data_IF_365763687309
#
_entry.id   IF_365763687309
#
_cell.length_a   1.000
_cell.length_b   1.000
_cell.length_c   1.000
_cell.angle_alpha   90.00
_cell.angle_beta   90.00
_cell.angle_gamma   90.00
#
_symmetry.space_group_name_H-M   'P 1'
#
loop_
_entity.id
_entity.type
_entity.pdbx_description
1 polymer ?
#
# COMPACT_ATOMS: atom_id res chain seq x y z
N UNK A 1 15.40 10.73 -12.87
CA UNK A 1 16.63 9.72 -11.75
C UNK A 1 17.35 9.89 -13.07
N UNK A 2 18.68 10.42 -12.88
CA UNK A 2 19.79 10.51 -14.10
C UNK A 2 20.22 9.14 -13.85
N UNK A 3 20.15 8.03 -14.51
CA UNK A 3 20.89 6.92 -14.04
C UNK A 3 22.24 7.23 -14.49
N UNK A 4 22.89 7.17 -13.72
CA UNK A 4 24.68 6.96 -13.88
C UNK A 4 25.16 6.08 -14.35
N UNK A 5 25.94 6.02 -15.64
CA UNK A 5 26.37 4.88 -16.76
C UNK A 5 27.01 3.80 -15.58
N UNK A 6 26.49 2.78 -15.73
CA UNK A 6 26.89 1.68 -15.04
C UNK A 6 28.25 1.12 -15.85
N UNK A 7 28.33 1.33 -17.36
CA UNK A 7 28.85 0.69 -18.22
C UNK A 7 30.59 1.50 -18.50
N UNK A 8 30.08 2.96 -18.53
CA UNK A 8 31.34 3.96 -18.73
C UNK A 8 31.93 4.41 -16.99
N UNK A 9 32.93 3.91 -17.13
CA UNK A 9 34.06 4.60 -15.75
C UNK A 9 33.94 6.14 -15.66
N UNK A 10 34.46 6.77 -16.82
CA UNK A 10 34.34 8.31 -17.26
C UNK A 10 32.86 8.86 -16.35
N UNK A 11 31.94 8.60 -17.23
CA UNK A 11 30.45 8.98 -17.32
C UNK A 11 29.92 9.15 -15.87
N UNK A 12 30.20 7.45 -15.37
CA UNK A 12 30.04 6.98 -13.88
C UNK A 12 30.72 7.95 -13.20
N UNK A 13 32.29 8.26 -13.16
CA UNK A 13 32.43 9.60 -12.12
C UNK A 13 32.08 10.74 -12.24
N UNK A 14 31.52 11.05 -13.75
CA UNK A 14 31.35 12.75 -13.63
C UNK A 14 29.91 12.76 -12.96
N UNK A 15 29.21 11.55 -13.30
CA UNK A 15 27.98 11.46 -12.81
C UNK A 15 27.98 11.62 -11.11
N UNK A 16 28.72 10.62 -10.72
CA UNK A 16 28.95 10.83 -9.31
C UNK A 16 28.90 12.17 -8.72
N UNK A 17 30.22 12.77 -9.31
CA UNK A 17 31.04 14.37 -8.95
C UNK A 17 29.39 15.24 -9.06
N UNK A 18 29.07 15.03 -10.12
CA UNK A 18 27.79 16.26 -10.23
C UNK A 18 26.80 15.86 -9.29
N UNK A 19 26.64 14.60 -8.59
CA UNK A 19 25.36 14.58 -7.55
C UNK A 19 24.74 15.59 -6.39
N UNK A 20 26.07 15.94 -5.79
CA UNK A 20 25.61 17.21 -5.38
C UNK A 20 25.25 18.14 -5.73
N UNK A 21 25.31 18.66 -7.03
CA UNK A 21 25.03 20.09 -7.32
C UNK A 21 23.43 19.44 -7.62
N UNK A 22 23.29 18.12 -8.64
CA UNK A 22 21.73 17.80 -8.76
C UNK A 22 21.20 17.70 -7.57
N UNK A 23 21.09 17.37 -6.39
CA UNK A 23 20.00 16.83 -5.14
C UNK A 23 20.01 18.42 -4.82
N UNK A 24 21.28 19.46 -4.81
CA UNK A 24 21.08 20.74 -4.40
C UNK A 24 19.64 21.52 -4.90
N UNK A 25 19.79 21.83 -6.60
CA UNK A 25 19.05 21.78 -7.16
C UNK A 25 17.55 20.98 -7.49
N UNK A 26 17.42 20.04 -6.77
CA UNK A 26 16.29 19.19 -6.76
C UNK A 26 14.90 19.39 -5.75
N UNK A 27 13.79 19.75 -5.94
CA UNK A 27 12.67 20.14 -4.98
C UNK A 27 12.55 18.89 -4.38
N UNK A 28 12.15 18.08 -5.37
CA UNK A 28 11.78 16.65 -4.33
C UNK A 28 12.49 15.55 -4.98
N UNK A 29 12.80 14.45 -3.99
CA UNK A 29 13.44 13.16 -4.41
C UNK A 29 12.56 12.02 -4.15
N UNK A 30 12.06 11.51 -5.00
CA UNK A 30 11.14 10.35 -5.13
C UNK A 30 12.09 8.97 -5.29
N UNK A 31 12.19 8.53 -4.11
CA UNK A 31 12.50 7.29 -3.10
C UNK A 31 11.98 6.02 -4.05
N UNK A 32 12.41 5.00 -4.95
CA UNK A 32 11.93 4.01 -5.37
C UNK A 32 12.67 2.92 -4.31
N UNK A 33 11.72 2.04 -2.96
CA UNK A 33 12.46 1.80 -2.28
C UNK A 33 12.22 0.22 -2.51
N UNK A 34 13.61 -0.28 -2.00
CA UNK A 34 13.69 -1.91 -1.84
C UNK A 34 14.30 -1.81 -1.10
N UNK A 35 14.28 -3.29 -0.02
CA UNK A 35 14.97 -4.04 1.04
C UNK A 35 16.54 -3.83 0.86
N UNK A 36 17.04 -3.97 -0.60
CA UNK A 36 18.17 -3.66 -1.04
C UNK A 36 18.80 -2.40 -1.10
N UNK A 37 17.73 -1.33 -1.16
CA UNK A 37 18.55 0.52 -0.89
C UNK A 37 19.50 0.60 0.27
N UNK A 38 19.04 0.32 1.15
CA UNK A 38 19.84 0.64 2.25
C UNK A 38 20.70 -0.41 2.72
N UNK A 39 21.37 -1.25 1.92
CA UNK A 39 22.75 -2.22 2.11
C UNK A 39 23.53 -1.34 1.54
N UNK A 40 23.43 -0.32 0.19
CA UNK A 40 24.11 0.08 -0.39
C UNK A 40 25.08 1.14 0.34
N UNK A 41 26.19 1.31 0.43
CA UNK A 41 26.79 3.09 0.96
C UNK A 41 26.06 3.82 0.15
N UNK A 42 25.99 4.24 -1.38
CA UNK A 42 25.75 5.33 -2.24
C UNK A 42 24.31 5.97 -2.10
N UNK A 43 23.55 4.75 -1.72
CA UNK A 43 22.33 5.20 -1.46
C UNK A 43 21.74 5.56 -0.20
N UNK A 44 22.48 5.08 0.75
CA UNK A 44 22.51 6.07 2.53
C UNK A 44 22.81 7.02 2.42
N UNK A 45 24.07 7.14 1.83
CA UNK A 45 24.61 8.79 1.32
C UNK A 45 23.61 9.93 0.94
N UNK A 46 23.12 9.43 -0.12
CA UNK A 46 22.34 10.16 -1.02
C UNK A 46 21.05 10.77 -0.16
N UNK A 47 20.36 9.67 0.72
CA UNK A 47 19.34 10.00 1.17
C UNK A 47 19.65 10.85 2.51
N UNK A 48 20.80 10.51 3.22
CA UNK A 48 21.16 11.57 4.27
C UNK A 48 21.31 13.00 3.68
N UNK A 49 22.27 13.02 2.93
CA UNK A 49 22.73 14.43 2.65
C UNK A 49 21.31 14.77 1.96
N UNK A 50 20.77 14.53 1.13
CA UNK A 50 19.17 15.17 0.77
C UNK A 50 18.08 15.53 2.17
N UNK A 51 18.12 14.34 2.88
CA UNK A 51 17.40 14.59 3.85
C UNK A 51 18.25 16.18 4.72
N UNK A 52 19.25 16.06 5.33
CA UNK A 52 19.67 17.28 5.57
C UNK A 52 19.77 18.56 4.99
N UNK A 53 19.13 18.82 3.97
CA UNK A 53 19.28 19.62 3.02
C UNK A 53 17.67 20.08 2.86
N UNK A 54 16.53 18.82 3.30
CA UNK A 54 15.48 19.22 3.26
C UNK A 54 14.93 19.32 4.62
N UNK A 55 15.71 19.44 6.22
CA UNK A 55 15.16 19.65 7.28
C UNK A 55 15.07 21.78 6.99
N UNK A 56 15.30 22.30 6.22
CA UNK A 56 15.01 23.95 5.90
C UNK A 56 13.49 24.25 4.93
N UNK A 57 12.75 22.55 5.07
CA UNK A 57 10.98 22.98 4.88
C UNK A 57 11.00 22.86 2.92
N UNK A 58 12.07 23.24 2.46
CA UNK A 58 11.71 23.50 0.95
C UNK A 58 12.27 22.30 -0.30
N UNK A 59 12.84 21.29 0.16
CA UNK A 59 13.00 19.78 -0.50
C UNK A 59 11.75 18.86 0.67
N UNK A 60 11.17 17.91 -0.64
CA UNK A 60 10.35 16.64 -0.21
C UNK A 60 10.97 15.64 -0.79
N UNK A 61 11.34 14.34 0.56
CA UNK A 61 11.07 13.12 -0.05
C UNK A 61 9.94 12.56 -0.07
N UNK A 62 9.90 11.93 -1.36
CA UNK A 62 8.25 11.30 -1.51
C UNK A 62 8.98 9.43 -1.25
N UNK A 63 8.39 8.76 -0.92
CA UNK A 63 8.48 7.31 -0.78
C UNK A 63 7.92 6.40 -1.55
N UNK A 64 8.19 5.64 -2.45
CA UNK A 64 7.21 4.64 -3.44
C UNK A 64 7.79 3.33 -3.21
N UNK A 65 6.94 2.85 -2.50
CA UNK A 65 7.07 1.26 -1.75
C UNK A 65 6.59 0.90 -3.40
N UNK A 66 7.31 0.09 -3.94
CA UNK A 66 7.09 -0.70 -5.34
C UNK A 66 6.13 -1.76 -5.39
N UNK A 67 6.58 -2.42 -4.24
CA UNK A 67 5.80 -3.79 -4.00
C UNK A 67 4.50 -3.46 -3.33
N UNK A 68 4.55 -2.69 -2.12
CA UNK A 68 2.99 -2.03 -2.15
C UNK A 68 2.22 -1.89 -3.50
N UNK A 69 2.61 -0.67 -3.99
CA UNK A 69 1.51 -0.70 -5.82
C UNK A 69 1.50 -1.77 -6.59
N UNK A 70 2.06 -2.68 -6.63
CA UNK A 70 2.11 -3.93 -6.83
C UNK A 70 1.26 -4.73 -6.99
N UNK A 71 0.77 -4.81 -5.02
CA UNK A 71 -0.27 -5.82 -4.11
C UNK A 71 -1.43 -4.52 -4.84
N UNK A 72 -1.49 -3.73 -4.42
CA UNK A 72 -2.62 -2.86 -4.88
C UNK A 72 -3.33 -2.96 -6.43
N UNK A 73 -2.35 -3.10 -7.60
CA UNK A 73 -2.42 -3.36 -8.90
C UNK A 73 -3.01 -4.78 -9.24
N UNK A 74 -2.77 -5.85 -8.19
CA UNK A 74 -2.76 -6.88 -7.99
C UNK A 74 -4.66 -7.13 -7.97
N UNK A 75 -4.68 -6.14 -6.75
CA UNK A 75 -5.94 -6.54 -5.68
C UNK A 75 -6.97 -5.89 -6.94
N UNK A 76 -6.97 -5.19 -7.44
CA UNK A 76 -7.56 -4.13 -7.98
C UNK A 76 -7.98 -5.03 -9.29
N UNK A 77 -6.81 -5.62 -10.16
CA UNK A 77 -7.37 -6.38 -11.24
C UNK A 77 -8.19 -7.87 -10.96
N UNK A 78 -8.21 -8.52 -9.87
CA UNK A 78 -8.30 -9.13 -9.52
C UNK A 78 -9.81 -9.61 -9.20
N UNK A 79 -10.19 -8.11 -8.70
CA UNK A 79 -11.24 -7.42 -8.08
C UNK A 79 -12.39 -7.76 -9.05
N UNK A 80 -11.44 -6.46 -10.41
CA UNK A 80 -12.12 -6.47 -11.82
C UNK A 80 -12.48 -7.74 -12.36
N UNK A 81 -11.77 -8.47 -12.33
CA UNK A 81 -11.97 -9.98 -12.90
C UNK A 81 -12.93 -11.17 -12.16
N UNK A 82 -12.66 -11.13 -10.79
CA UNK A 82 -13.76 -11.60 -10.26
C UNK A 82 -15.29 -10.85 -10.07
N UNK A 83 -15.30 -9.74 -10.31
CA UNK A 83 -17.20 -9.33 -10.86
C UNK A 83 -17.24 -9.49 -12.32
N UNK A 84 -16.46 -9.14 -13.19
CA UNK A 84 -16.58 -9.95 -14.86
C UNK A 84 -16.64 -11.37 -14.50
N UNK A 85 -16.27 -12.41 -14.11
CA UNK A 85 -17.05 -13.90 -13.99
C UNK A 85 -18.28 -13.87 -13.31
N UNK A 86 -18.20 -13.09 -12.05
CA UNK A 86 -19.59 -12.74 -11.82
C UNK A 86 -20.92 -12.41 -12.51
N UNK A 87 -20.31 -11.65 -13.33
CA UNK A 87 -22.08 -10.81 -14.71
C UNK A 87 -21.84 -12.29 -15.45
N UNK A 88 -20.75 -12.81 -16.28
CA UNK A 88 -20.94 -13.72 -17.41
C UNK A 88 -21.57 -14.66 -16.71
N UNK A 89 -21.55 -14.95 -15.59
CA UNK A 89 -21.89 -16.67 -14.57
C UNK A 89 -23.98 -15.81 -14.80
N UNK A 90 -24.35 -14.97 -14.72
CA UNK A 90 -25.42 -14.17 -14.57
C UNK A 90 -25.93 -14.57 -15.96
N UNK A 91 -25.02 -14.16 -16.86
CA UNK A 91 -25.51 -14.22 -18.38
C UNK A 91 -26.11 -15.44 -18.82
N UNK A 92 -25.55 -16.24 -18.45
CA UNK A 92 -25.13 -17.29 -18.94
C UNK A 92 -26.06 -18.52 -18.80
N UNK A 93 -27.12 -18.12 -17.93
CA UNK A 93 -27.95 -19.00 -17.16
C UNK A 93 -28.08 -20.40 -16.66
N UNK A 94 -26.73 -20.45 -16.63
CA UNK A 94 -26.44 -22.06 -16.03
C UNK A 94 -27.38 -22.71 -15.43
N UNK A 95 -27.98 -23.81 -16.35
CA UNK A 95 -29.63 -24.05 -15.56
C UNK A 95 -29.54 -24.90 -14.31
N UNK A 96 -27.95 -25.59 -13.79
CA UNK A 96 -27.93 -26.04 -12.49
C UNK A 96 -26.91 -25.91 -11.72
N UNK A 97 -26.04 -24.57 -12.53
CA UNK A 97 -24.81 -24.38 -11.94
C UNK A 97 -24.37 -22.87 -11.61
N UNK A 98 -25.44 -22.29 -11.21
CA UNK A 98 -25.80 -20.79 -10.53
C UNK A 98 -24.61 -21.10 -9.23
N UNK A 99 -25.24 -22.27 -8.52
CA UNK A 99 -23.88 -22.67 -7.31
C UNK A 99 -22.70 -23.13 -7.48
N UNK A 100 -22.63 -24.06 -8.85
CA UNK A 100 -20.95 -24.23 -9.16
C UNK A 100 -20.41 -22.80 -9.71
N UNK A 101 -20.97 -21.88 -10.20
CA UNK A 101 -20.37 -20.56 -10.85
C UNK A 101 -19.93 -19.91 -9.90
N UNK A 102 -20.82 -19.58 -9.03
CA UNK A 102 -20.90 -18.69 -7.74
C UNK A 102 -19.27 -19.55 -6.81
N UNK A 103 -19.09 -20.99 -6.61
CA UNK A 103 -18.21 -21.05 -5.71
C UNK A 103 -17.17 -21.33 -6.06
N UNK A 104 -16.98 -21.60 -7.82
CA UNK A 104 -16.07 -21.05 -8.21
C UNK A 104 -15.60 -20.03 -8.49
N UNK A 105 -16.26 -19.01 -8.48
CA UNK A 105 -15.65 -17.83 -8.38
C UNK A 105 -15.60 -17.31 -6.94
N UNK A 106 -16.20 -17.71 -5.67
CA UNK A 106 -15.26 -17.16 -4.35
C UNK A 106 -14.44 -18.39 -3.77
N UNK A 107 -14.28 -19.60 -4.65
CA UNK A 107 -13.02 -19.95 -4.76
C UNK A 107 -11.79 -19.69 -5.07
N UNK A 108 -11.89 -18.64 -6.25
CA UNK A 108 -10.83 -18.08 -7.07
C UNK A 108 -10.55 -16.65 -6.74
N UNK A 109 -11.54 -15.87 -5.89
CA UNK A 109 -11.49 -15.01 -5.03
C UNK A 109 -10.79 -15.39 -3.75
N UNK A 110 -11.33 -16.19 -2.87
CA UNK A 110 -10.06 -16.87 -1.29
C UNK A 110 -8.78 -17.17 -1.77
N UNK A 111 -8.46 -17.86 -3.15
CA UNK A 111 -6.98 -18.09 -3.68
C UNK A 111 -6.35 -16.44 -3.72
N UNK A 112 -6.90 -15.44 -4.50
CA UNK A 112 -6.16 -14.09 -4.90
C UNK A 112 -6.24 -13.40 -3.71
N UNK A 113 -6.83 -13.64 -2.94
CA UNK A 113 -7.00 -13.13 -1.66
C UNK A 113 -6.27 -13.70 -0.62
N UNK A 114 -5.83 -14.79 -0.69
CA UNK A 114 -5.14 -15.01 0.20
C UNK A 114 -3.44 -14.81 -0.72
N UNK A 115 -3.32 -14.97 -1.86
CA UNK A 115 -1.64 -14.49 -2.25
C UNK A 115 -1.89 -13.30 -1.75
N UNK A 116 -3.09 -12.07 -1.59
CA UNK A 116 -2.49 -10.38 -1.64
C UNK A 116 -2.36 -10.62 0.19
N UNK A 117 -2.75 -11.20 1.01
CA UNK A 117 -2.57 -11.26 2.21
C UNK A 117 -0.92 -12.00 2.54
N UNK A 118 -0.45 -13.21 1.71
CA UNK A 118 0.71 -13.30 1.78
C UNK A 118 1.94 -12.46 1.41
N UNK A 119 1.67 -12.17 0.22
CA UNK A 119 2.30 -10.65 -0.17
C UNK A 119 2.30 -9.69 0.86
N UNK A 120 1.57 -9.51 0.98
CA UNK A 120 0.97 -8.05 1.71
C UNK A 120 1.81 -8.20 3.42
N UNK A 121 1.54 -9.48 3.64
CA UNK A 121 2.45 -9.73 5.02
C UNK A 121 4.05 -10.07 5.16
N UNK A 122 4.67 -10.36 3.95
CA UNK A 122 5.74 -10.48 3.38
C UNK A 122 6.40 -8.43 3.06
N UNK A 123 5.49 -7.93 2.01
CA UNK A 123 5.74 -6.63 2.41
C UNK A 123 6.30 -5.75 4.18
N UNK A 124 5.01 -6.34 4.75
CA UNK A 124 5.25 -5.38 5.68
C UNK A 124 6.48 -6.24 7.19
N UNK A 125 6.73 -7.46 6.33
CA UNK A 125 8.05 -7.92 7.09
C UNK A 125 9.34 -7.00 6.56
N UNK A 126 9.34 -7.34 5.22
CA UNK A 126 10.48 -6.18 4.33
C UNK A 126 10.80 -4.56 5.13
N UNK A 127 9.02 -3.72 5.63
CA UNK A 127 9.10 -2.79 6.00
C UNK A 127 9.72 -2.92 6.75
N UNK A 128 9.47 -3.63 7.88
CA UNK A 128 10.00 -3.80 9.16
C UNK A 128 11.40 -4.33 9.73
N UNK A 129 11.63 -4.83 8.83
CA UNK A 129 13.44 -5.02 8.20
C UNK A 129 13.62 -4.15 8.16
N UNK A 130 13.85 -2.98 6.67
CA UNK A 130 14.06 -1.71 6.42
C UNK A 130 14.48 -0.92 8.31
N UNK A 131 13.06 -0.70 8.80
CA UNK A 131 13.52 0.59 9.79
C UNK A 131 14.56 -0.31 10.91
N UNK A 132 14.47 -1.63 11.23
CA UNK A 132 15.22 -2.23 11.94
C UNK A 132 16.44 -2.04 11.15
N UNK A 133 16.85 -2.25 9.95
CA UNK A 133 18.41 -2.02 9.06
C UNK A 133 18.60 -0.62 9.44
N UNK A 134 17.92 0.24 9.40
CA UNK A 134 18.43 2.09 9.68
C UNK A 134 18.97 1.81 11.02
N UNK A 135 17.56 1.62 12.04
CA UNK A 135 18.38 1.62 13.57
C UNK A 135 19.70 0.54 13.70
N UNK A 136 20.18 0.46 13.08
CA UNK A 136 21.32 -0.77 13.13
C UNK A 136 22.47 0.16 11.72
N UNK A 137 22.48 0.82 11.22
CA UNK A 137 23.52 1.40 10.53
C UNK A 137 24.43 1.60 10.92
N UNK A 138 25.59 0.85 10.28
CA UNK A 138 26.83 1.30 10.56
C UNK A 138 27.38 1.52 8.79
N UNK A 139 27.96 2.75 8.49
CA UNK A 139 28.61 2.50 7.44
C UNK A 139 29.73 2.05 7.01
N UNK A 140 30.19 1.53 8.36
CA UNK A 140 31.41 0.20 7.70
C UNK A 140 30.93 -0.88 6.99
N UNK A 141 29.78 -1.47 7.64
CA UNK A 141 29.48 -2.85 6.57
C UNK A 141 28.75 -2.57 5.91
N UNK A 142 28.33 -1.62 4.92
CA UNK A 142 27.67 -1.34 4.01
C UNK A 142 28.70 -1.98 2.77
N UNK A 143 27.48 -2.50 1.89
CA UNK A 143 28.25 -2.75 0.83
C UNK A 143 28.96 -1.34 -0.31
N UNK A 144 30.30 -1.96 -0.71
CA UNK A 144 30.59 -0.87 -2.12
C UNK A 144 31.00 -1.47 -2.94
N UNK A 145 30.50 -1.41 -4.24
CA UNK A 145 30.70 -2.04 -5.46
C UNK A 145 32.46 -2.03 -5.78
N UNK A 146 32.79 -0.62 -6.07
CA UNK A 146 33.79 0.17 -6.40
C UNK A 146 34.56 0.50 -4.90
N UNK A 147 35.98 -0.08 -4.28
CA UNK A 147 36.85 0.61 -3.45
C UNK A 147 36.85 1.98 -3.09
N UNK A 148 37.62 2.47 -4.34
CA UNK A 148 37.15 4.06 -4.29
C UNK A 148 36.76 4.80 -4.34
N UNK A 149 35.23 4.19 -4.59
CA UNK A 149 33.59 5.31 -4.21
C UNK A 149 34.10 5.09 -2.35
N UNK A 150 34.10 4.16 -1.76
CA UNK A 150 34.02 3.96 -0.06
C UNK A 150 35.02 5.29 0.26
N UNK A 151 36.16 4.99 -0.03
CA UNK A 151 37.15 6.18 0.46
C UNK A 151 36.22 7.77 0.27
N UNK A 152 35.82 8.02 -1.21
CA UNK A 152 35.28 9.16 -1.24
C UNK A 152 34.20 10.04 -0.90
N UNK A 153 33.27 8.32 -0.09
CA UNK A 153 32.11 8.62 0.70
C UNK A 153 32.59 9.36 2.02
N UNK A 154 33.24 8.23 2.28
CA UNK A 154 33.88 8.77 3.53
C UNK A 154 34.60 10.02 3.99
N UNK A 155 35.14 10.78 2.78
CA UNK A 155 36.27 12.09 3.03
C UNK A 155 34.29 12.72 2.84
N UNK A 156 33.57 12.75 1.85
CA UNK A 156 32.75 13.33 2.20
C UNK A 156 31.64 13.40 3.28
N UNK A 157 31.39 11.85 4.07
CA UNK A 157 31.12 11.80 5.54
C UNK A 157 31.53 12.84 6.46
N UNK A 158 32.97 13.22 6.34
CA UNK A 158 34.02 13.54 7.39
C UNK A 158 33.63 14.85 6.37
N UNK A 159 33.04 15.82 5.75
CA UNK A 159 33.21 17.14 5.27
C UNK A 159 31.23 17.50 6.07
N UNK A 160 30.44 16.59 5.97
CA UNK A 160 29.25 16.95 6.03
C UNK A 160 28.83 16.62 7.12
N UNK A 161 29.28 15.94 7.60
CA UNK A 161 28.86 15.29 9.37
C UNK A 161 30.07 15.33 10.18
N UNK A 162 30.75 15.93 10.04
CA UNK A 162 32.46 15.67 11.01
C UNK A 162 32.79 14.28 11.27
N UNK A 163 32.44 13.34 10.93
CA UNK A 163 32.88 12.19 10.83
C UNK A 163 31.83 10.75 10.93
N UNK A 164 32.38 9.58 10.70
CA UNK A 164 31.73 8.72 10.49
C UNK A 164 30.30 8.55 11.46
N UNK A 165 30.66 8.74 12.81
CA UNK A 165 29.77 8.55 14.04
C UNK A 165 28.46 9.15 14.26
N UNK A 166 29.34 10.53 13.78
CA UNK A 166 27.82 11.40 13.74
C UNK A 166 26.56 11.14 12.31
N UNK A 167 27.41 10.75 11.19
CA UNK A 167 26.89 10.05 10.50
C UNK A 167 25.98 9.33 10.40
N UNK A 168 26.20 8.21 11.44
CA UNK A 168 25.68 6.85 11.51
C UNK A 168 24.62 7.36 12.43
N UNK A 169 24.49 7.99 13.92
CA UNK A 169 23.63 8.57 14.69
C UNK A 169 22.84 9.57 13.98
N UNK A 170 22.84 10.22 12.79
CA UNK A 170 22.06 11.27 11.88
C UNK A 170 21.39 10.01 11.04
N UNK A 171 21.77 9.07 10.55
CA UNK A 171 20.90 7.72 9.73
C UNK A 171 20.04 7.08 10.54
N UNK A 172 20.27 6.98 11.99
CA UNK A 172 19.44 5.80 13.27
C UNK A 172 18.50 6.79 13.64
N UNK A 173 18.84 8.21 13.62
CA UNK A 173 17.66 9.40 14.30
C UNK A 173 16.68 10.01 13.10
N UNK A 174 17.18 11.01 13.12
CA UNK A 174 16.67 11.83 12.19
C UNK A 174 16.06 11.62 10.57
N UNK A 175 16.77 10.46 10.12
CA UNK A 175 16.79 9.68 9.04
C UNK A 175 15.82 8.55 8.89
N UNK A 176 15.88 8.26 9.98
CA UNK A 176 15.15 6.89 10.25
C UNK A 176 13.60 7.23 10.60
N UNK A 177 13.27 8.47 11.29
CA UNK A 177 12.04 9.06 11.88
C UNK A 177 11.51 9.57 10.80
N UNK A 178 11.78 10.07 9.80
CA UNK A 178 11.54 10.33 8.13
C UNK A 178 11.04 9.71 7.27
N UNK A 179 11.87 8.20 7.53
CA UNK A 179 11.25 6.79 6.68
C UNK A 179 10.38 6.17 7.68
N UNK A 180 10.21 6.16 8.82
CA UNK A 180 9.22 5.44 9.75
C UNK A 180 7.81 6.06 9.18
N UNK A 181 7.86 7.63 9.40
CA UNK A 181 6.86 8.46 9.10
C UNK A 181 6.38 8.57 7.43
N UNK A 182 7.16 8.44 6.71
CA UNK A 182 6.89 8.12 5.29
C UNK A 182 6.33 6.73 4.99
N UNK A 183 6.82 5.59 5.61
CA UNK A 183 6.52 4.54 5.23
C UNK A 183 4.77 4.41 6.09
N UNK A 184 4.58 4.68 7.05
CA UNK A 184 3.53 4.87 8.10
C UNK A 184 2.39 5.46 7.52
N UNK A 185 2.43 6.45 6.54
CA UNK A 185 1.80 7.41 6.07
C UNK A 185 1.03 6.81 4.78
N UNK A 186 1.94 5.81 3.90
CA UNK A 186 1.38 5.46 2.69
C UNK A 186 0.19 3.86 2.69
N UNK A 187 0.75 2.88 3.97
CA UNK A 187 -0.14 1.97 4.45
C UNK A 187 -1.54 2.58 5.05
N UNK A 188 -2.18 3.44 5.09
CA UNK A 188 -3.01 4.31 5.85
C UNK A 188 -3.54 5.17 4.82
N UNK A 189 -3.25 5.56 4.15
CA UNK A 189 -4.13 6.36 2.65
C UNK A 189 -5.33 6.10 2.46
N UNK A 190 -6.37 6.31 2.70
CA UNK A 190 -7.85 6.33 2.25
C UNK A 190 -7.87 6.52 1.24
N UNK A 191 -6.88 7.37 0.03
CA UNK A 191 -6.89 7.57 -1.27
C UNK A 191 -6.24 6.63 -1.88
N UNK A 192 -5.24 5.68 -1.86
CA UNK A 192 -4.78 4.43 -2.09
C UNK A 192 -5.86 3.09 -1.93
N UNK A 193 -6.35 2.91 -0.69
CA UNK A 193 -7.40 1.81 -0.38
C UNK A 193 -8.82 2.38 -1.86
N UNK A 194 -9.21 3.80 -1.34
CA UNK A 194 -10.42 3.89 -2.40
C UNK A 194 -9.57 3.73 -4.22
N UNK A 195 -8.98 4.24 -4.43
CA UNK A 195 -8.36 3.46 -5.77
C UNK A 195 -8.30 2.16 -5.93
N UNK A 196 -7.50 1.76 -4.67
CA UNK A 196 -7.63 0.15 -5.03
C UNK A 196 -9.33 -0.66 -5.03
N UNK A 197 -10.02 0.10 -4.52
CA UNK A 197 -11.10 -0.66 -4.78
C UNK A 197 -12.62 0.33 -5.84
N UNK A 198 -11.57 1.78 -6.87
CA UNK A 198 -12.44 2.13 -7.81
C UNK A 198 -13.54 1.38 -8.87
N UNK A 199 -12.82 -0.39 -9.28
CA UNK A 199 -13.37 -1.08 -10.16
C UNK A 199 -14.49 -1.23 -9.72
N UNK A 200 -14.78 -2.04 -8.36
CA UNK A 200 -16.23 -2.16 -7.82
C UNK A 200 -17.45 -0.91 -7.67
N UNK A 201 -16.76 0.57 -7.87
CA UNK A 201 -17.52 1.13 -7.49
C UNK A 201 -18.18 1.52 -8.95
N UNK A 202 -17.18 1.67 -10.02
CA UNK A 202 -17.91 1.64 -11.58
C UNK A 202 -19.17 0.86 -11.68
N UNK A 203 -18.62 -0.37 -11.28
CA UNK A 203 -19.65 -2.08 -11.54
C UNK A 203 -21.37 -1.07 -11.02
N UNK A 204 -21.12 -1.19 -9.10
CA UNK A 204 -21.97 -0.42 -8.56
C UNK A 204 -23.22 0.63 -9.15
N UNK A 205 -22.35 1.57 -9.92
CA UNK A 205 -22.92 2.43 -11.10
C UNK A 205 -23.33 1.57 -12.19
N UNK A 206 -22.80 0.83 -12.92
CA UNK A 206 -23.79 0.07 -13.56
C UNK A 206 -25.12 -0.30 -13.21
N UNK A 207 -25.12 -0.64 -12.13
CA UNK A 207 -26.76 -1.70 -11.51
C UNK A 207 -27.23 -0.17 -11.03
N UNK A 208 -27.01 0.75 -10.45
CA UNK A 208 -27.42 2.17 -10.76
C UNK A 208 -28.16 2.69 -12.05
N UNK A 209 -27.82 2.56 -12.92
CA UNK A 209 -28.12 2.43 -14.47
C UNK A 209 -28.68 1.76 -14.58
N UNK A 210 -28.95 0.78 -14.60
CA UNK A 210 -29.83 -0.67 -15.05
C UNK A 210 -31.09 -0.24 -13.76
N UNK A 211 -31.43 -0.35 -12.96
CA UNK A 211 -32.52 0.60 -12.23
C UNK A 211 -33.65 1.28 -12.84
N UNK A 212 -32.88 2.79 -13.01
CA UNK A 212 -32.92 3.57 -13.74
C UNK A 212 -33.07 3.53 -15.07
N UNK A 213 -33.06 2.78 -16.20
CA UNK A 213 -33.11 2.13 -17.00
C UNK A 213 -34.32 1.29 -17.27
N UNK A 214 -34.72 0.45 -16.40
CA UNK A 214 -35.70 -0.50 -15.63
C UNK A 214 -37.26 0.19 -15.52
N UNK A 215 -36.97 1.64 -15.09
CA UNK A 215 -37.78 2.55 -14.44
C UNK A 215 -38.64 1.77 -13.25
N UNK A 216 -37.38 1.63 -12.38
CA UNK A 216 -37.69 1.27 -10.84
C UNK A 216 -38.24 2.41 -10.35
N UNK A 217 -39.18 2.30 -9.05
CA UNK A 217 -39.26 3.42 -8.32
C UNK A 217 -38.04 4.56 -7.86
N UNK A 218 -38.39 5.38 -7.66
CA UNK A 218 -37.13 6.23 -6.66
C UNK A 218 -36.51 5.92 -5.68
N UNK A 219 -37.19 5.80 -4.80
CA UNK A 219 -36.55 5.23 -3.41
C UNK A 219 -36.24 4.01 -3.33
N UNK A 220 -36.27 3.18 -4.54
CA UNK A 220 -35.53 2.21 -5.12
C UNK A 220 -34.32 2.27 -5.59
N UNK A 221 -34.21 3.30 -6.58
CA UNK A 221 -33.16 4.09 -7.04
C UNK A 221 -31.99 4.82 -6.27
N UNK A 222 -33.02 5.27 -5.54
CA UNK A 222 -31.90 6.19 -4.15
C UNK A 222 -31.35 5.30 -3.25
N UNK A 223 -32.32 3.90 -2.46
CA UNK A 223 -31.55 2.87 -2.29
C UNK A 223 -30.50 2.57 -2.81
N UNK A 224 -30.32 2.03 -3.90
CA UNK A 224 -29.33 1.27 -4.71
C UNK A 224 -28.21 2.77 -5.21
N UNK A 225 -28.23 3.98 -4.96
CA UNK A 225 -27.27 4.56 -5.45
C UNK A 225 -26.42 4.78 -3.38
N UNK A 226 -26.86 4.93 -2.28
CA UNK A 226 -27.00 5.15 -1.72
C UNK A 226 -25.74 3.62 -0.89
N UNK A 227 -26.29 2.45 -1.76
CA UNK A 227 -25.18 1.03 -1.22
C UNK A 227 -24.36 1.25 -2.05
N UNK A 228 -24.27 1.98 -2.86
CA UNK A 228 -23.18 2.30 -4.11
C UNK A 228 -22.02 2.94 -3.48
N UNK A 229 -22.55 3.92 -3.06
CA UNK A 229 -21.99 5.12 -2.48
C UNK A 229 -21.19 4.61 -1.11
N UNK A 230 -22.23 4.18 -0.64
CA UNK A 230 -21.87 3.39 0.81
C UNK A 230 -20.29 2.01 1.02
N UNK A 231 -20.71 1.29 -0.32
CA UNK A 231 -20.05 0.38 -0.55
C UNK A 231 -18.68 0.62 -1.14
N UNK A 232 -18.65 1.50 -2.05
CA UNK A 232 -17.22 2.14 -2.62
C UNK A 232 -16.33 3.36 -2.06
N UNK A 233 -17.02 3.95 -1.40
CA UNK A 233 -16.38 5.10 -0.89
C UNK A 233 -16.15 4.70 0.76
N UNK A 234 -16.70 3.77 1.67
CA UNK A 234 -16.83 3.17 2.71
C UNK A 234 -16.30 2.56 2.88
N UNK A 235 -16.90 1.06 2.63
CA UNK A 235 -17.46 -0.01 3.02
C UNK A 235 -15.65 -0.80 2.78
N UNK A 236 -15.66 -0.63 1.42
CA UNK A 236 -14.52 -1.36 1.02
C UNK A 236 -13.11 -1.03 1.30
N UNK A 237 -12.68 0.39 1.20
CA UNK A 237 -11.41 0.82 1.90
C UNK A 237 -11.76 0.57 3.15
N UNK A 238 -12.39 0.50 4.14
CA UNK A 238 -12.45 0.60 5.70
C UNK A 238 -12.08 -0.93 5.73
N UNK A 239 -12.70 -1.96 5.14
CA UNK A 239 -12.09 -3.17 4.76
C UNK A 239 -10.91 -3.36 4.19
N UNK A 240 -10.18 -3.02 3.02
CA UNK A 240 -8.75 -3.18 2.67
C UNK A 240 -7.68 -2.32 4.02
N UNK A 241 -8.03 -1.37 4.29
CA UNK A 241 -7.44 -0.95 5.70
C UNK A 241 -7.38 -1.65 6.60
N UNK A 242 -8.29 -2.93 7.22
CA UNK A 242 -8.33 -3.46 8.37
C UNK A 242 -7.27 -4.66 8.31
N UNK A 243 -7.90 -5.09 6.60
CA UNK A 243 -6.80 -6.29 6.09
C UNK A 243 -5.64 -5.88 6.11
N UNK A 244 -4.96 -4.49 5.97
CA UNK A 244 -3.40 -4.13 6.07
C UNK A 244 -2.77 -4.32 7.59
N UNK A 245 -4.20 -3.77 8.47
CA UNK A 245 -3.49 -3.50 10.04
C UNK A 245 -3.37 -5.33 10.29
N UNK A 246 -4.53 -6.05 9.69
CA UNK A 246 -4.08 -7.08 10.49
C UNK A 246 -2.58 -8.30 9.55
N UNK A 247 -2.72 -7.69 8.48
CA UNK A 247 -1.58 -8.27 8.00
C UNK A 247 -0.08 -7.57 8.27
N UNK A 248 -0.24 -6.18 8.84
CA UNK A 248 1.09 -6.10 10.02
C UNK A 248 1.09 -6.81 11.26
N UNK A 249 -0.10 -6.32 11.65
CA UNK A 249 -0.12 -7.49 13.04
C UNK A 249 0.51 -9.13 12.88
N UNK A 250 0.42 -9.57 11.80
CA UNK A 250 0.68 -11.16 11.74
C UNK A 250 1.86 -10.97 10.55
N UNK A 251 2.55 -10.56 10.51
CA UNK A 251 3.61 -9.91 9.83
C UNK A 251 4.79 -11.05 10.12
N UNK A 252 5.32 -11.58 11.49
CA UNK A 252 5.82 -12.40 11.79
C UNK A 252 6.29 -13.76 10.90
N UNK A 253 7.15 -14.16 10.63
CA UNK A 253 7.45 -15.39 9.70
C UNK A 253 7.03 -16.37 10.69
N UNK A 254 6.68 -16.98 10.11
CA UNK A 254 6.43 -19.03 10.59
C UNK A 254 7.45 -20.01 10.87
N UNK A 255 7.51 -20.56 11.46
CA UNK A 255 8.05 -21.58 12.03
C UNK A 255 8.47 -22.80 10.33
N UNK A 256 7.52 -22.67 9.70
CA UNK A 256 7.73 -23.34 8.27
C UNK A 256 7.70 -22.54 7.10
N UNK A 257 7.14 -22.78 6.13
CA UNK A 257 6.84 -21.82 4.49
C UNK A 257 5.38 -22.41 4.78
N UNK A 258 5.11 -23.78 4.76
CA UNK A 258 3.54 -24.03 4.83
C UNK A 258 2.68 -23.60 6.09
N UNK A 259 3.07 -23.45 7.02
CA UNK A 259 2.45 -22.87 8.36
C UNK A 259 1.97 -20.87 7.99
N UNK A 260 3.23 -20.57 7.34
CA UNK A 260 2.74 -18.97 6.88
C UNK A 260 2.17 -19.11 5.79
N UNK A 261 1.88 -20.34 4.52
CA UNK A 261 1.26 -19.91 4.00
C UNK A 261 -0.32 -20.20 4.42
N UNK A 262 -0.32 -21.33 5.08
CA UNK A 262 -1.37 -21.62 5.83
C UNK A 262 -2.48 -20.54 6.58
N UNK A 263 -1.90 -19.60 7.14
CA UNK A 263 -2.23 -18.54 8.19
C UNK A 263 -2.39 -17.55 6.85
N UNK A 264 -1.48 -17.26 6.03
CA UNK A 264 -2.22 -16.17 5.35
C UNK A 264 -3.32 -16.59 4.55
N UNK A 265 -3.58 -18.01 4.26
CA UNK A 265 -5.32 -18.57 3.71
C UNK A 265 -6.15 -18.21 4.85
N UNK A 266 -6.13 -18.82 5.60
CA UNK A 266 -7.09 -18.63 6.95
C UNK A 266 -7.15 -16.97 7.40
N UNK A 267 -6.44 -16.54 7.21
CA UNK A 267 -6.53 -14.95 7.33
C UNK A 267 -7.30 -14.29 5.85
N UNK A 268 -7.51 -15.25 4.43
CA UNK A 268 -8.58 -14.37 3.78
C UNK A 268 -9.28 -15.03 3.64
N UNK A 269 -9.39 -16.17 4.27
CA UNK A 269 -10.92 -17.06 4.47
C UNK A 269 -11.74 -16.29 4.90
N UNK A 270 -11.44 -15.79 6.48
CA UNK A 270 -11.90 -14.67 7.55
C UNK A 270 -12.40 -13.53 6.77
N UNK A 271 -11.78 -12.91 6.24
CA UNK A 271 -11.55 -11.99 5.59
C UNK A 271 -12.86 -11.58 4.77
N UNK A 272 -12.79 -12.97 3.52
CA UNK A 272 -13.61 -13.55 2.43
C UNK A 272 -15.27 -13.39 3.08
N UNK A 273 -14.67 -14.30 4.48
CA UNK A 273 -16.12 -14.15 5.38
C UNK A 273 -16.77 -12.89 5.62
N UNK A 274 -16.22 -12.36 6.06
CA UNK A 274 -16.54 -11.34 6.51
C UNK A 274 -17.18 -9.92 5.70
N UNK A 275 -16.69 -10.06 4.77
CA UNK A 275 -16.79 -9.12 3.67
C UNK A 275 -18.13 -9.74 3.12
N UNK A 276 -18.31 -10.88 3.17
CA UNK A 276 -19.45 -11.14 2.38
C UNK A 276 -20.75 -10.91 3.36
N UNK A 277 -20.54 -11.35 4.40
CA UNK A 277 -21.60 -11.05 6.04
C UNK A 277 -22.15 -9.98 5.42
N UNK A 278 -21.04 -8.63 5.41
CA UNK A 278 -21.08 -7.67 5.56
C UNK A 278 -21.77 -7.12 3.94
N UNK A 279 -21.56 -7.88 2.89
CA UNK A 279 -22.41 -7.40 1.85
C UNK A 279 -23.77 -8.23 1.68
N UNK A 280 -24.05 -9.12 2.78
CA UNK A 280 -25.65 -9.36 2.47
C UNK A 280 -26.25 -8.87 3.98
N UNK A 281 -25.85 -8.11 4.67
CA UNK A 281 -26.46 -7.55 5.34
C UNK A 281 -26.62 -6.07 4.53
N UNK A 282 -26.14 -5.39 3.93
CA UNK A 282 -26.15 -3.60 3.38
C UNK A 282 -26.90 -4.19 2.02
N UNK A 283 -27.42 -5.44 1.79
CA UNK A 283 -28.07 -6.02 0.51
C UNK A 283 -29.42 -5.56 1.14
N UNK A 284 -29.78 -6.63 2.36
CA UNK A 284 -30.70 -6.48 3.34
C UNK A 284 -31.18 -4.99 3.66
N UNK A 285 -30.24 -4.37 3.96
CA UNK A 285 -30.49 -2.77 4.23
C UNK A 285 -30.85 -1.98 3.13
N UNK A 286 -30.11 -2.51 1.76
CA UNK A 286 -30.79 -1.92 0.88
C UNK A 286 -32.37 -2.57 0.20
N UNK A 287 -32.59 -3.37 0.19
CA UNK A 287 -33.93 -4.09 -0.11
C UNK A 287 -35.06 -3.71 1.02
N UNK A 288 -34.42 -3.40 2.65
CA UNK A 288 -35.60 -3.03 3.62
C UNK A 288 -36.27 -1.32 3.35
N UNK A 289 -35.73 -0.91 2.32
CA UNK A 289 -35.87 0.42 1.87
C UNK A 289 -35.10 1.65 2.45
N UNK A 290 -35.42 2.75 1.52
CA UNK A 290 -34.56 4.55 1.63
C UNK A 290 -33.98 4.64 3.03
N UNK A 291 -34.98 4.51 4.28
CA UNK A 291 -34.14 4.62 5.81
C UNK A 291 -33.23 3.75 6.10
N UNK A 292 -33.08 2.38 5.99
CA UNK A 292 -32.48 1.32 6.26
C UNK A 292 -30.88 1.79 5.52
N UNK A 293 -31.16 1.72 4.00
CA UNK A 293 -30.07 2.17 3.24
C UNK A 293 -29.48 3.84 3.83
N UNK A 294 -29.85 4.75 4.10
CA UNK A 294 -28.86 6.19 5.03
C UNK A 294 -28.88 5.50 6.04
N UNK A 295 -28.97 4.92 7.27
CA UNK A 295 -28.37 4.64 8.23
C UNK A 295 -27.36 3.38 8.30
N UNK A 296 -27.16 2.59 6.72
CA UNK A 296 -26.07 1.83 6.70
C UNK A 296 -25.20 2.24 6.18
N UNK A 297 -25.49 3.93 5.51
CA UNK A 297 -24.32 4.53 4.96
C UNK A 297 -23.56 5.20 5.53
N UNK A 298 -24.63 5.67 6.24
CA UNK A 298 -24.13 6.37 7.73
C UNK A 298 -23.11 6.17 8.73
N UNK A 299 -23.78 4.78 9.00
CA UNK A 299 -22.77 3.68 10.01
C UNK A 299 -21.68 3.67 9.27
N UNK A 300 -21.17 3.38 7.85
CA UNK A 300 -20.18 3.16 7.07
C UNK A 300 -19.24 4.19 6.91
N UNK A 301 -19.84 5.37 7.51
CA UNK A 301 -18.87 6.78 7.12
C UNK A 301 -18.37 6.99 8.26
N UNK A 302 -19.05 6.69 9.48
CA UNK A 302 -18.70 6.79 11.21
C UNK A 302 -17.77 6.02 10.95
N UNK A 303 -17.92 4.22 10.76
CA UNK A 303 -16.99 3.50 10.79
C UNK A 303 -15.62 3.89 9.87
N UNK A 304 -15.66 4.57 8.62
CA UNK A 304 -14.91 4.89 7.76
C UNK A 304 -13.74 6.36 8.94
N UNK A 305 -14.79 6.97 9.43
CA UNK A 305 -14.01 7.94 9.98
C UNK A 305 -13.51 7.50 10.91
N UNK A 306 -13.64 6.29 11.91
CA UNK A 306 -12.72 5.82 13.31
C UNK A 306 -11.62 5.48 12.77
N UNK A 307 -11.75 4.09 11.36
CA UNK A 307 -10.18 3.49 11.12
C UNK A 307 -9.54 4.19 10.87
N UNK A 308 -9.60 5.77 9.67
CA UNK A 308 -8.83 5.86 8.79
C UNK A 308 -8.46 7.31 9.83
N UNK A 309 -9.16 7.89 10.62
CA UNK A 309 -8.90 8.87 12.34
C UNK A 309 -7.84 7.73 12.90
N UNK A 310 -8.21 7.00 13.44
CA UNK A 310 -7.54 6.46 14.89
C UNK A 310 -6.47 5.65 14.37
N UNK A 311 -6.51 4.73 13.33
CA UNK A 311 -5.34 3.74 12.80
C UNK A 311 -4.20 4.50 11.79
N UNK A 312 -4.13 5.74 11.26
CA UNK A 312 -3.80 6.84 10.60
C UNK A 312 -3.00 7.19 11.73
N UNK A 313 -1.17 6.35 11.72
CA UNK A 313 -0.49 7.35 12.53
C UNK A 313 -0.36 8.30 12.68
N UNK A 314 -0.21 9.10 13.67
CA UNK A 314 -0.45 10.57 14.51
C UNK A 314 0.35 11.07 13.34
N UNK A 315 0.02 12.21 12.82
CA UNK A 315 0.54 13.31 12.51
C UNK A 315 0.71 14.09 13.71
N UNK A 316 0.61 14.08 14.65
CA UNK A 316 0.57 15.04 15.78
C UNK A 316 1.67 14.96 16.82
N UNK A 317 3.14 14.47 15.72
CA UNK A 317 4.34 14.40 16.41
C UNK A 317 4.93 15.49 15.82
N UNK A 318 4.58 16.70 15.66
CA UNK A 318 5.39 17.75 14.83
C UNK A 318 5.05 18.93 16.07
#
# INVERSE_FOLDING_TARGET
MACISQDDEELRSEGIASLAGFLDKSEELVVLWSPDNLTRTWCVFELAVYSALADNGRRKITWCPLHFYGIMVVIYLASGLAFFLFMVSLIVQVPNGKYAALSAILAALSFITAMAFHWGRMFMREKHGLLTDVAKFEVEHTKCAVASDKEFIKQSIEHWYGNESNFNDYVRGPMAATIDRALGGIEGSYRLCLMATTANLWLEFSFVAAYMRAGAPWDAIASQVLWALSKGFCMLPVWLKLALIVMDMRRHKQTTKAADMALSLLLAIVWSMTLYCTSLLGTVARDSGLVMSLAWFAFFIFLSYIVFAVFSPSHNAQ
#
